data_IF_341283085534
#
_entry.id   IF_341283085534
#
_cell.length_a   1.000
_cell.length_b   1.000
_cell.length_c   1.000
_cell.angle_alpha   90.00
_cell.angle_beta   90.00
_cell.angle_gamma   90.00
#
_symmetry.space_group_name_H-M   'P 1'
#
loop_
_entity.id
_entity.type
_entity.pdbx_description
1 polymer ?
#
# COMPACT_ATOMS: atom_id res chain seq x y z
N UNK A 1 57.11 8.38 -11.02
CA UNK A 1 55.83 7.67 -10.34
C UNK A 1 55.12 8.00 -9.55
N UNK A 2 54.18 8.59 -10.12
CA UNK A 2 53.04 9.27 -10.23
C UNK A 2 51.90 9.00 -9.38
N UNK A 3 51.15 10.55 -9.20
CA UNK A 3 50.32 11.06 -8.64
C UNK A 3 48.51 10.42 -8.67
N UNK A 4 48.69 8.97 -9.53
CA UNK A 4 48.27 8.33 -9.80
C UNK A 4 47.86 7.34 -9.01
N UNK A 5 48.84 6.69 -8.32
CA UNK A 5 48.90 5.88 -7.28
C UNK A 5 48.19 6.12 -6.09
N UNK A 6 48.19 7.08 -5.85
CA UNK A 6 47.98 8.44 -4.94
C UNK A 6 46.58 8.42 -4.61
N UNK A 7 45.80 8.24 -5.46
CA UNK A 7 44.50 9.17 -6.02
C UNK A 7 43.37 7.47 -6.23
N UNK A 8 44.38 6.56 -6.72
CA UNK A 8 43.76 5.26 -6.62
C UNK A 8 43.54 4.76 -5.22
N UNK A 9 44.56 4.90 -4.18
CA UNK A 9 44.26 4.46 -2.68
C UNK A 9 43.50 5.62 -2.27
N UNK A 10 42.96 6.45 -2.43
CA UNK A 10 42.28 7.41 -2.01
C UNK A 10 40.73 6.79 -1.93
N UNK A 11 40.68 6.51 -3.94
CA UNK A 11 39.12 6.21 -3.66
C UNK A 11 39.01 4.78 -3.58
N UNK A 12 40.08 3.79 -2.83
CA UNK A 12 39.87 2.40 -2.53
C UNK A 12 39.26 2.75 -0.98
N UNK A 13 39.82 3.89 -0.24
CA UNK A 13 39.72 4.04 1.11
C UNK A 13 38.02 4.80 1.36
N UNK A 14 37.46 5.22 0.40
CA UNK A 14 36.13 6.68 0.62
C UNK A 14 35.11 4.95 0.16
N UNK A 15 35.73 3.93 -0.63
CA UNK A 15 34.49 2.95 -0.83
C UNK A 15 34.64 1.74 0.28
N UNK A 16 35.17 1.65 1.26
CA UNK A 16 34.72 1.17 2.73
C UNK A 16 33.86 1.66 3.29
N UNK A 17 33.90 3.42 3.59
CA UNK A 17 33.93 4.35 4.67
C UNK A 17 32.04 4.28 4.65
N UNK A 18 31.48 3.36 4.07
CA UNK A 18 29.98 3.47 4.01
C UNK A 18 29.24 2.44 4.24
N UNK A 19 29.80 0.78 4.02
CA UNK A 19 29.58 -0.10 4.79
C UNK A 19 28.46 0.31 6.38
N UNK A 20 27.10 0.80 6.27
CA UNK A 20 26.34 0.76 7.13
C UNK A 20 26.26 -0.76 7.79
N UNK A 21 26.13 -1.08 8.71
CA UNK A 21 26.24 -1.98 9.51
C UNK A 21 24.80 -2.63 9.63
N UNK A 22 24.43 -2.96 8.68
CA UNK A 22 23.10 -3.85 8.35
C UNK A 22 23.52 -5.77 8.58
N UNK A 23 23.79 -5.55 10.27
CA UNK A 23 23.37 -6.64 10.33
C UNK A 23 22.58 -7.55 10.50
N UNK A 24 22.65 -7.80 8.71
CA UNK A 24 21.95 -9.31 8.44
C UNK A 24 22.94 -10.08 8.90
N UNK A 25 22.38 -11.07 10.23
CA UNK A 25 23.42 -11.94 10.70
C UNK A 25 22.89 -12.87 9.75
N UNK A 26 23.37 -13.50 8.44
CA UNK A 26 23.21 -14.57 7.57
C UNK A 26 24.69 -15.40 7.96
N UNK A 27 25.44 -15.30 8.92
CA UNK A 27 26.56 -16.10 8.70
C UNK A 27 27.04 -16.50 10.50
N UNK A 28 25.84 -17.20 11.05
CA UNK A 28 26.28 -18.02 11.98
C UNK A 28 25.58 -19.51 11.73
N UNK A 29 26.07 -19.82 10.61
CA UNK A 29 25.63 -21.31 10.31
C UNK A 29 27.09 -21.55 10.41
N UNK A 30 27.72 -22.08 11.59
CA UNK A 30 29.02 -23.06 11.81
C UNK A 30 29.14 -23.37 13.37
N UNK A 31 28.51 -22.55 14.33
CA UNK A 31 28.72 -23.12 15.93
C UNK A 31 27.57 -22.56 16.65
N UNK A 32 26.95 -23.54 16.63
CA UNK A 32 25.40 -23.78 17.25
C UNK A 32 25.22 -24.26 17.89
N UNK A 33 25.18 -24.91 19.85
CA UNK A 33 25.49 -25.84 20.84
C UNK A 33 23.65 -26.29 20.41
N UNK A 34 23.52 -27.66 20.91
CA UNK A 34 22.11 -28.06 20.68
C UNK A 34 21.31 -27.52 21.39
N UNK A 35 20.79 -26.11 21.26
CA UNK A 35 19.91 -25.26 22.12
C UNK A 35 18.76 -25.64 21.65
N UNK A 36 17.86 -25.43 22.62
CA UNK A 36 16.34 -25.37 22.27
C UNK A 36 15.52 -24.02 21.28
N UNK A 37 14.82 -24.29 20.50
CA UNK A 37 14.37 -22.90 19.88
C UNK A 37 12.67 -22.96 20.03
N UNK A 38 12.15 -22.24 20.43
CA UNK A 38 10.77 -22.24 19.94
C UNK A 38 9.97 -21.73 18.91
N UNK A 39 10.48 -22.44 17.89
CA UNK A 39 9.18 -22.13 16.22
C UNK A 39 8.28 -21.99 16.30
N UNK A 40 7.17 -21.29 17.46
CA UNK A 40 6.28 -20.27 17.54
C UNK A 40 5.50 -20.28 18.75
N UNK A 41 5.07 -19.17 19.09
CA UNK A 41 4.28 -18.35 20.40
C UNK A 41 3.00 -17.92 19.91
N UNK A 42 2.14 -18.01 20.75
CA UNK A 42 0.92 -17.41 20.44
C UNK A 42 0.49 -17.67 21.70
N UNK A 43 -0.57 -16.41 22.33
CA UNK A 43 -1.55 -16.26 23.11
C UNK A 43 -2.66 -15.55 22.76
N UNK A 44 -3.85 -16.58 22.89
CA UNK A 44 -5.49 -16.58 22.09
C UNK A 44 -5.17 -16.31 20.51
N UNK A 45 -4.37 -16.85 19.46
CA UNK A 45 -4.21 -16.73 18.32
C UNK A 45 -3.14 -15.87 17.98
N UNK A 46 -2.86 -14.75 19.02
CA UNK A 46 -2.08 -13.51 18.42
C UNK A 46 -0.93 -13.89 18.86
N UNK A 47 0.62 -13.93 17.61
CA UNK A 47 2.14 -14.14 17.71
C UNK A 47 2.83 -13.49 19.34
N UNK A 48 3.69 -14.22 19.60
CA UNK A 48 4.21 -13.26 20.75
C UNK A 48 5.70 -12.61 20.28
N UNK A 49 5.45 -13.27 18.70
CA UNK A 49 6.93 -12.23 18.46
C UNK A 49 6.93 -10.73 17.71
N UNK A 50 5.52 -11.28 17.33
CA UNK A 50 4.61 -9.80 16.83
C UNK A 50 4.13 -8.74 18.13
N UNK A 51 4.20 -9.29 19.08
CA UNK A 51 3.45 -8.53 20.43
C UNK A 51 4.49 -7.59 20.90
N UNK A 52 3.70 -6.23 21.63
CA UNK A 52 4.14 -5.27 22.28
C UNK A 52 4.44 -6.12 23.46
N UNK A 53 5.73 -5.29 24.39
CA UNK A 53 6.45 -5.65 25.32
C UNK A 53 5.15 -6.57 26.36
N UNK A 54 3.80 -5.47 26.65
CA UNK A 54 2.58 -5.35 27.39
C UNK A 54 1.39 -5.64 26.49
N UNK A 55 0.89 -6.85 26.42
CA UNK A 55 -0.08 -7.32 25.93
C UNK A 55 -1.49 -7.26 26.75
N UNK A 56 -2.63 -6.16 26.14
CA UNK A 56 -4.01 -6.11 26.77
C UNK A 56 -4.95 -6.86 25.83
N UNK A 57 -5.23 -7.77 26.49
CA UNK A 57 -6.28 -8.63 26.20
C UNK A 57 -8.01 -8.22 26.75
N UNK A 58 -8.95 -8.33 25.52
CA UNK A 58 -10.80 -7.72 26.36
C UNK A 58 -11.16 -8.93 26.45
N UNK A 59 -11.54 -8.69 28.02
CA UNK A 59 -12.70 -9.78 28.71
C UNK A 59 -13.44 -10.81 27.57
N UNK A 60 -14.07 -9.92 26.49
CA UNK A 60 -15.62 -10.64 25.80
C UNK A 60 -14.59 -10.96 24.58
N UNK A 61 -13.16 -11.10 24.17
CA UNK A 61 -12.66 -11.41 23.24
C UNK A 61 -11.74 -12.79 23.84
N UNK A 62 -11.74 -13.24 25.08
CA UNK A 62 -11.53 -14.29 25.88
C UNK A 62 -12.39 -15.48 25.35
N UNK A 63 -11.96 -16.30 25.00
CA UNK A 63 -13.12 -17.96 24.90
C UNK A 63 -13.21 -18.22 26.09
N UNK A 64 -14.24 -18.41 26.46
CA UNK A 64 -14.84 -18.79 27.73
C UNK A 64 -13.81 -18.04 29.44
N UNK A 65 -13.70 -16.64 29.00
CA UNK A 65 -12.77 -15.94 29.66
C UNK A 65 -11.22 -16.58 29.93
N UNK A 66 -10.86 -17.64 29.37
CA UNK A 66 -9.73 -18.05 29.34
C UNK A 66 -8.25 -17.44 28.31
N UNK A 67 -6.90 -17.39 28.51
CA UNK A 67 -6.24 -16.79 28.35
C UNK A 67 -5.37 -18.25 28.05
N UNK A 68 -5.09 -18.47 26.77
CA UNK A 68 -4.77 -19.96 26.12
C UNK A 68 -3.10 -19.48 25.77
N UNK A 69 -2.03 -19.98 25.93
CA UNK A 69 -0.55 -19.76 25.22
C UNK A 69 -0.46 -20.89 24.89
N UNK A 70 -0.12 -20.59 23.58
CA UNK A 70 0.19 -22.15 22.36
C UNK A 70 1.69 -22.31 21.83
N UNK A 71 2.00 -23.21 21.65
CA UNK A 71 3.72 -22.78 20.94
C UNK A 71 4.25 -24.01 20.49
N UNK A 72 5.06 -24.34 19.84
CA UNK A 72 6.11 -25.29 19.34
C UNK A 72 7.49 -25.03 19.53
N UNK A 73 8.25 -26.03 20.02
CA UNK A 73 9.48 -25.93 20.06
C UNK A 73 10.33 -26.97 19.85
N UNK A 74 11.42 -27.14 19.63
CA UNK A 74 12.42 -27.94 18.52
C UNK A 74 13.30 -28.32 19.51
N UNK A 75 14.28 -29.33 18.94
CA UNK A 75 15.51 -29.56 19.66
C UNK A 75 16.63 -29.97 18.42
N UNK A 76 17.91 -29.60 17.92
CA UNK A 76 18.34 -30.26 16.72
C UNK A 76 18.61 -31.66 16.68
N UNK A 77 18.77 -32.63 18.42
CA UNK A 77 18.90 -33.89 18.48
C UNK A 77 17.69 -34.17 19.74
N UNK A 78 17.14 -35.52 19.97
CA UNK A 78 16.04 -35.46 20.74
C UNK A 78 15.01 -34.97 20.91
N UNK A 79 13.83 -34.69 22.24
CA UNK A 79 12.89 -34.56 22.00
C UNK A 79 12.44 -33.32 22.99
N UNK A 80 11.28 -32.02 23.12
CA UNK A 80 11.01 -31.55 24.00
C UNK A 80 10.71 -32.29 25.66
N UNK A 81 11.23 -32.20 26.41
CA UNK A 81 10.67 -33.18 27.94
C UNK A 81 9.84 -32.23 28.82
N UNK A 82 10.02 -30.78 28.87
CA UNK A 82 8.72 -30.03 29.53
C UNK A 82 8.68 -28.55 29.51
N UNK A 83 7.98 -28.27 28.87
CA UNK A 83 7.46 -26.58 29.06
C UNK A 83 6.86 -25.90 30.23
N UNK A 84 7.29 -24.89 30.79
CA UNK A 84 6.65 -24.62 32.04
C UNK A 84 6.73 -22.91 31.95
N UNK A 85 5.37 -22.16 32.05
CA UNK A 85 4.88 -20.78 32.34
C UNK A 85 4.70 -20.69 33.72
N UNK A 86 5.46 -19.49 33.71
CA UNK A 86 5.92 -18.66 34.91
C UNK A 86 4.96 -17.43 34.76
N UNK A 87 4.14 -16.88 35.61
CA UNK A 87 3.12 -15.55 35.09
C UNK A 87 3.53 -14.00 36.52
N UNK A 88 4.70 -14.64 37.15
CA UNK A 88 4.78 -13.86 38.45
C UNK A 88 6.72 -13.47 38.07
N UNK A 89 6.82 -13.44 36.93
CA UNK A 89 8.19 -13.30 36.82
C UNK A 89 9.17 -14.36 37.89
N UNK A 90 8.72 -15.63 37.47
CA UNK A 90 9.78 -16.57 37.41
C UNK A 90 9.82 -17.59 39.30
N UNK A 91 8.74 -16.24 40.03
CA UNK A 91 8.36 -17.01 41.30
C UNK A 91 7.65 -18.29 41.69
N UNK A 92 6.73 -18.50 40.48
CA UNK A 92 6.60 -20.08 40.73
C UNK A 92 6.51 -20.48 38.90
N UNK A 93 6.04 -21.75 38.79
CA UNK A 93 6.15 -22.45 37.30
C UNK A 93 4.87 -23.16 37.29
N UNK A 94 4.76 -23.30 36.09
CA UNK A 94 3.46 -24.16 35.95
C UNK A 94 3.42 -24.81 35.01
N UNK A 95 3.00 -26.03 34.71
CA UNK A 95 3.64 -27.17 33.50
C UNK A 95 2.34 -26.78 32.23
N UNK A 96 3.05 -26.70 31.22
CA UNK A 96 2.11 -26.52 30.23
C UNK A 96 1.51 -28.27 29.54
N UNK A 97 0.76 -28.56 29.11
CA UNK A 97 0.33 -29.71 27.92
C UNK A 97 1.39 -29.68 26.66
N UNK A 98 1.82 -31.12 26.88
CA UNK A 98 3.04 -31.41 26.03
C UNK A 98 3.17 -32.26 25.08
N UNK A 99 2.84 -32.32 23.91
CA UNK A 99 2.70 -33.62 23.29
C UNK A 99 4.21 -33.48 22.64
N UNK A 100 3.66 -34.71 21.77
CA UNK A 100 5.60 -35.72 21.78
C UNK A 100 6.07 -34.74 20.10
N UNK A 101 5.25 -34.19 19.36
CA UNK A 101 6.34 -33.34 18.66
C UNK A 101 6.34 -31.98 18.94
N UNK A 102 6.61 -31.53 20.09
CA UNK A 102 7.08 -30.64 20.51
C UNK A 102 6.00 -29.40 21.02
N UNK A 103 4.77 -29.63 20.33
CA UNK A 103 3.80 -28.70 20.65
C UNK A 103 3.19 -28.68 21.87
N UNK A 104 2.73 -27.59 22.44
CA UNK A 104 2.41 -27.20 23.58
C UNK A 104 1.11 -26.35 23.76
N UNK A 105 0.26 -26.31 24.98
CA UNK A 105 -0.20 -25.64 25.09
C UNK A 105 -0.83 -25.14 26.98
N UNK A 106 -0.95 -23.73 27.31
CA UNK A 106 -0.95 -24.15 28.61
C UNK A 106 -2.09 -22.61 28.50
N UNK A 107 -3.15 -23.42 29.43
CA UNK A 107 -4.52 -22.29 29.89
C UNK A 107 -4.54 -21.53 30.87
N UNK A 108 -5.44 -20.45 31.46
CA UNK A 108 -5.14 -20.05 32.38
C UNK A 108 -6.12 -18.59 32.38
N UNK A 109 -6.81 -18.65 33.76
CA UNK A 109 -8.56 -17.82 34.31
C UNK A 109 -7.41 -16.54 34.79
N UNK A 110 -7.14 -15.39 33.81
CA UNK A 110 -6.74 -14.06 34.44
C UNK A 110 -7.76 -13.18 34.97
N UNK A 111 -7.43 -12.72 36.21
CA UNK A 111 -8.09 -11.75 36.73
C UNK A 111 -8.16 -9.89 35.89
N UNK A 112 -8.99 -9.40 36.39
CA UNK A 112 -9.34 -8.29 35.31
C UNK A 112 -8.64 -7.33 36.22
N UNK A 113 -7.43 -6.90 35.20
CA UNK A 113 -7.05 -5.34 35.61
C UNK A 113 -5.55 -6.16 36.83
N UNK A 114 -5.30 -7.32 36.46
CA UNK A 114 -3.78 -8.21 36.97
C UNK A 114 -3.28 -7.93 36.26
N UNK A 115 -1.93 -7.42 36.16
CA UNK A 115 -1.02 -7.68 35.03
C UNK A 115 -0.32 -8.95 35.47
N UNK A 116 0.12 -9.92 34.77
CA UNK A 116 0.71 -11.23 34.78
C UNK A 116 2.09 -10.97 33.98
N UNK A 117 3.58 -11.08 34.47
CA UNK A 117 4.67 -11.07 34.00
C UNK A 117 4.82 -13.20 33.64
N UNK A 118 4.66 -12.82 32.33
CA UNK A 118 4.46 -14.17 31.45
C UNK A 118 6.24 -14.52 31.01
N UNK A 119 6.46 -15.48 31.27
CA UNK A 119 7.50 -16.42 30.97
C UNK A 119 7.68 -17.70 30.86
N UNK A 120 8.66 -18.28 29.47
CA UNK A 120 8.35 -19.72 29.02
C UNK A 120 9.86 -20.16 29.03
N UNK A 121 9.62 -21.29 29.86
CA UNK A 121 10.76 -21.96 30.10
C UNK A 121 10.23 -23.44 29.45
N UNK A 122 11.05 -23.67 28.30
CA UNK A 122 11.24 -25.04 27.54
C UNK A 122 12.59 -25.43 27.68
N UNK A 123 12.17 -27.48 27.81
CA UNK A 123 13.72 -28.08 28.58
C UNK A 123 12.87 -29.28 27.36
N UNK A 124 14.33 -29.82 27.24
CA UNK A 124 14.72 -31.06 26.52
C UNK A 124 14.81 -32.19 27.55
N UNK A 125 15.18 -33.04 26.66
CA UNK A 125 15.14 -34.36 27.59
C UNK A 125 16.50 -34.57 27.96
N UNK A 126 17.36 -33.87 27.91
CA UNK A 126 18.96 -33.35 28.47
C UNK A 126 19.02 -32.70 29.35
N UNK A 127 18.03 -31.56 29.88
CA UNK A 127 17.67 -30.44 30.85
C UNK A 127 18.09 -29.21 30.09
N UNK A 128 18.74 -28.90 28.88
CA UNK A 128 18.48 -27.91 28.07
C UNK A 128 17.63 -26.91 27.89
N UNK A 129 17.52 -25.62 27.95
CA UNK A 129 16.81 -24.80 27.48
C UNK A 129 16.94 -23.72 27.38
N UNK A 130 15.74 -23.48 26.61
CA UNK A 130 16.03 -21.91 25.60
C UNK A 130 16.55 -20.52 26.92
N UNK A 131 16.55 -19.35 25.95
CA UNK A 131 16.84 -18.02 26.68
C UNK A 131 15.31 -17.36 26.87
N UNK A 132 14.80 -17.97 28.46
CA UNK A 132 13.89 -17.58 28.65
C UNK A 132 13.58 -15.60 28.99
N UNK A 133 14.14 -15.21 29.43
CA UNK A 133 13.84 -13.66 29.35
C UNK A 133 13.69 -12.86 27.93
N UNK A 134 14.24 -13.38 26.96
CA UNK A 134 13.79 -13.47 25.30
C UNK A 134 12.41 -13.99 25.13
N UNK A 135 11.69 -14.57 26.24
CA UNK A 135 10.31 -15.03 26.13
C UNK A 135 9.19 -14.01 26.83
N UNK A 136 10.22 -12.72 27.54
CA UNK A 136 9.03 -12.00 28.92
C UNK A 136 7.68 -11.51 28.03
N UNK A 137 6.57 -11.42 28.43
CA UNK A 137 5.58 -10.33 28.17
C UNK A 137 4.54 -10.03 29.37
N UNK A 138 4.38 -9.21 29.37
CA UNK A 138 3.21 -8.73 30.34
C UNK A 138 1.84 -8.63 29.63
N UNK A 139 1.03 -9.70 30.39
CA UNK A 139 -0.23 -9.77 29.98
C UNK A 139 -1.23 -9.11 31.10
N UNK A 140 -2.37 -8.45 30.53
CA UNK A 140 -3.29 -7.74 31.37
C UNK A 140 -4.61 -8.03 30.58
N UNK A 141 -5.64 -8.68 31.34
CA UNK A 141 -6.98 -8.69 31.20
C UNK A 141 -7.86 -7.28 31.55
N UNK A 142 -8.57 -6.61 30.38
CA UNK A 142 -9.20 -5.58 30.57
C UNK A 142 -10.97 -5.83 30.72
N UNK A 143 -11.58 -5.20 31.54
CA UNK A 143 -12.82 -5.63 31.60
C UNK A 143 -13.78 -4.23 30.42
N UNK A 144 -13.03 -3.25 29.96
CA UNK A 144 -13.31 -2.75 28.69
C UNK A 144 -13.98 -3.57 27.67
N UNK A 145 -15.39 -2.73 27.20
CA UNK A 145 -16.01 -3.33 26.08
C UNK A 145 -15.46 -2.91 25.15
N UNK A 146 -14.13 -3.48 24.09
CA UNK A 146 -13.48 -2.84 23.32
C UNK A 146 -14.67 -2.50 21.70
N UNK A 147 -15.68 -3.44 21.64
CA UNK A 147 -16.72 -2.82 20.89
C UNK A 147 -17.73 -1.59 20.81
N UNK A 148 -18.01 -1.53 22.14
CA UNK A 148 -18.67 -0.50 22.23
C UNK A 148 -17.38 0.70 22.50
N UNK A 149 -16.51 0.70 22.80
CA UNK A 149 -15.50 2.29 22.56
C UNK A 149 -15.12 1.98 21.23
N UNK A 150 -14.93 1.07 20.55
CA UNK A 150 -15.65 0.81 18.60
C UNK A 150 -16.21 1.90 18.04
N UNK A 151 -17.47 1.31 18.87
CA UNK A 151 -18.90 2.24 18.34
C UNK A 151 -18.93 3.23 18.47
N UNK A 152 -18.67 3.75 20.14
CA UNK A 152 -18.66 5.24 20.53
C UNK A 152 -17.86 6.03 19.66
N UNK A 153 -16.71 5.59 19.06
CA UNK A 153 -15.70 6.11 18.15
C UNK A 153 -15.72 6.56 17.19
N UNK A 154 -16.43 5.75 16.46
CA UNK A 154 -17.29 5.48 14.77
C UNK A 154 -17.97 6.62 14.65
N UNK A 155 -18.93 5.99 15.52
CA UNK A 155 -20.43 7.19 16.04
C UNK A 155 -19.79 8.67 16.69
N UNK A 156 -18.60 9.10 16.95
CA UNK A 156 -18.43 10.33 17.15
C UNK A 156 -17.60 10.67 15.42
N UNK A 157 -16.78 9.99 14.89
CA UNK A 157 -16.34 10.17 13.48
C UNK A 157 -16.92 10.61 12.65
N UNK A 158 -18.60 9.81 12.62
CA UNK A 158 -19.42 9.87 11.90
C UNK A 158 -20.25 11.27 11.80
N UNK A 159 -20.57 11.45 13.08
CA UNK A 159 -21.50 12.45 13.24
C UNK A 159 -20.16 14.01 13.24
N UNK A 160 -19.05 14.02 13.17
CA UNK A 160 -17.94 14.73 12.98
C UNK A 160 -17.65 15.06 11.49
N UNK A 161 -17.98 14.02 10.78
CA UNK A 161 -17.99 14.16 9.35
C UNK A 161 -19.23 14.61 8.85
N UNK A 162 -20.50 14.24 8.88
CA UNK A 162 -22.09 14.96 8.86
C UNK A 162 -22.21 16.26 9.44
N UNK A 163 -21.66 16.40 9.96
CA UNK A 163 -21.60 18.29 10.63
C UNK A 163 -20.19 19.27 9.93
N UNK A 164 -19.26 18.26 9.07
CA UNK A 164 -18.51 19.37 8.59
C UNK A 164 -17.27 19.65 9.44
N UNK A 165 -17.01 18.82 10.84
CA UNK A 165 -16.36 19.33 11.46
C UNK A 165 -14.68 18.49 11.35
N UNK A 166 -14.18 19.02 10.66
CA UNK A 166 -12.54 18.60 10.64
C UNK A 166 -11.79 18.76 11.82
N UNK A 167 -11.62 18.96 12.49
CA UNK A 167 -11.47 19.50 14.17
C UNK A 167 -11.44 18.41 14.83
N UNK A 168 -13.01 18.45 14.73
CA UNK A 168 -13.54 17.42 15.35
C UNK A 168 -13.26 15.49 15.26
N UNK A 169 -13.20 15.62 13.86
CA UNK A 169 -13.14 14.29 13.20
C UNK A 169 -11.68 13.55 13.30
N UNK A 170 -10.60 14.65 13.56
CA UNK A 170 -9.30 14.21 13.50
C UNK A 170 -8.99 13.66 15.05
N UNK A 171 -9.56 14.21 16.31
CA UNK A 171 -9.29 13.95 17.33
C UNK A 171 -9.52 12.34 17.46
N UNK A 172 -10.37 11.37 16.48
CA UNK A 172 -10.65 9.98 16.40
C UNK A 172 -9.51 9.15 15.53
N UNK A 173 -8.32 10.30 14.91
CA UNK A 173 -6.98 9.51 14.21
C UNK A 173 -6.28 9.81 14.98
N UNK A 174 -5.68 8.54 14.42
CA UNK A 174 -4.11 8.17 15.52
C UNK A 174 -3.26 9.41 14.65
N UNK A 175 -2.17 9.73 15.36
CA UNK A 175 -0.99 10.68 15.01
C UNK A 175 -0.25 9.56 13.75
N UNK A 176 0.01 8.26 14.41
CA UNK A 176 0.16 7.64 13.37
C UNK A 176 -0.42 7.16 12.20
N UNK A 177 -1.53 7.75 11.68
CA UNK A 177 -2.32 7.00 10.77
C UNK A 177 -1.33 6.89 9.51
N UNK A 178 -1.43 5.39 8.86
CA UNK A 178 -0.82 5.17 8.28
C UNK A 178 -0.85 5.72 6.72
N UNK A 179 -2.34 6.80 6.13
CA UNK A 179 -2.17 6.91 5.63
C UNK A 179 -1.70 8.60 5.37
N UNK A 180 -0.94 8.44 6.19
CA UNK A 180 -0.66 10.14 6.68
C UNK A 180 -1.74 11.02 7.53
N UNK A 181 -2.12 11.30 8.39
CA UNK A 181 -2.37 12.35 8.57
C UNK A 181 -2.95 13.57 8.87
N UNK A 182 -2.07 14.28 7.83
CA UNK A 182 -2.90 15.46 7.16
C UNK A 182 -3.13 15.01 5.80
N UNK A 183 -2.99 14.13 5.24
CA UNK A 183 -3.60 13.74 3.82
C UNK A 183 -4.69 13.15 4.11
N UNK A 184 -5.22 12.64 5.42
CA UNK A 184 -6.69 12.78 5.55
C UNK A 184 -6.88 13.78 6.22
N UNK A 185 -6.37 14.53 6.76
CA UNK A 185 -7.30 15.95 7.53
C UNK A 185 -7.28 16.74 6.35
N UNK A 186 -6.60 17.10 4.48
CA UNK A 186 -6.56 17.45 3.54
C UNK A 186 -7.93 17.01 2.84
N UNK A 187 -7.82 15.60 2.68
CA UNK A 187 -9.13 15.05 1.92
C UNK A 187 -10.31 14.76 2.65
N UNK A 188 -10.30 15.18 4.30
CA UNK A 188 -11.68 15.19 4.74
C UNK A 188 -12.18 16.64 4.70
N UNK A 189 -11.50 17.62 4.19
CA UNK A 189 -12.02 19.22 4.09
C UNK A 189 -12.00 19.39 2.66
N UNK A 190 -11.51 18.77 1.45
CA UNK A 190 -12.20 18.66 0.60
C UNK A 190 -13.61 17.58 0.11
N UNK A 191 -13.72 16.89 0.78
CA UNK A 191 -15.23 16.40 0.92
C UNK A 191 -15.79 17.31 1.73
N UNK A 192 -15.88 18.22 2.27
CA UNK A 192 -16.90 18.92 3.01
C UNK A 192 -16.96 20.18 1.97
N UNK A 193 -15.49 20.13 0.81
CA UNK A 193 -16.22 21.03 -0.48
C UNK A 193 -16.81 20.75 -1.34
N UNK A 194 -17.23 19.35 -1.34
CA UNK A 194 -17.98 18.66 -2.36
C UNK A 194 -19.27 17.96 -2.20
N UNK A 195 -19.14 18.23 -1.00
CA UNK A 195 -20.61 18.19 -0.77
C UNK A 195 -21.44 18.93 0.10
N UNK A 196 -23.29 19.21 -0.43
CA UNK A 196 -23.92 20.13 0.71
C UNK A 196 -24.06 18.95 1.85
N UNK A 197 -24.69 17.98 1.73
CA UNK A 197 -25.15 17.39 2.49
C UNK A 197 -24.79 15.75 2.61
N UNK A 198 -24.26 15.04 3.67
CA UNK A 198 -23.55 13.83 4.51
C UNK A 198 -24.36 13.33 5.50
N UNK A 199 -24.80 12.02 4.47
CA UNK A 199 -25.61 10.62 5.86
C UNK A 199 -24.77 9.50 5.80
N UNK A 200 -24.32 9.24 6.78
CA UNK A 200 -23.51 7.27 6.73
C UNK A 200 -24.05 6.68 8.12
N UNK A 201 -24.54 5.55 7.76
CA UNK A 201 -24.86 4.54 8.60
C UNK A 201 -24.05 3.29 8.57
N UNK A 202 -23.57 2.71 9.77
CA UNK A 202 -23.22 1.68 9.47
C UNK A 202 -23.56 0.27 10.72
N UNK A 203 -22.87 -0.75 10.13
CA UNK A 203 -23.28 -2.25 10.84
C UNK A 203 -22.26 -2.56 11.32
N UNK A 204 -21.80 -2.46 12.82
CA UNK A 204 -20.33 -3.29 13.34
C UNK A 204 -20.41 -4.94 13.04
N UNK A 205 -19.84 -6.02 12.20
CA UNK A 205 -19.96 -6.93 11.52
C UNK A 205 -18.85 -7.45 12.49
N UNK A 206 -17.34 -7.24 12.95
CA UNK A 206 -16.55 -7.67 13.60
C UNK A 206 -15.34 -6.88 14.54
N UNK A 207 -14.57 -7.36 15.80
CA UNK A 207 -14.11 -6.61 16.68
C UNK A 207 -12.71 -7.39 17.32
N UNK A 208 -11.79 -7.29 16.41
CA UNK A 208 -10.70 -8.62 17.13
C UNK A 208 -9.36 -7.62 17.18
N UNK A 209 -9.02 -7.77 18.39
CA UNK A 209 -7.64 -7.24 19.32
C UNK A 209 -6.62 -7.68 18.73
N UNK A 210 -5.52 -7.95 18.12
CA UNK A 210 -3.87 -8.73 18.53
C UNK A 210 -3.12 -8.21 19.40
N UNK A 211 -2.28 -9.07 19.63
CA UNK A 211 -1.58 -8.73 20.66
C UNK A 211 -0.73 -7.40 20.60
N UNK A 212 -0.19 -7.01 19.30
CA UNK A 212 0.25 -5.80 18.60
C UNK A 212 -0.71 -4.35 19.65
N UNK A 213 -2.06 -5.28 20.19
CA UNK A 213 -2.24 -3.82 20.83
C UNK A 213 -3.86 -3.05 19.54
N UNK A 214 -3.51 -3.50 18.53
CA UNK A 214 -4.31 -3.46 17.34
C UNK A 214 -5.69 -3.61 17.27
N UNK A 215 -7.07 -3.02 16.93
CA UNK A 215 -7.94 -3.52 17.22
C UNK A 215 -8.85 -3.29 15.14
N UNK A 216 -8.49 -4.67 14.97
CA UNK A 216 -9.58 -4.70 13.48
C UNK A 216 -10.63 -4.74 13.59
N UNK A 217 -11.37 -3.45 12.71
CA UNK A 217 -12.41 -3.69 12.46
C UNK A 217 -13.38 -4.17 11.32
N UNK A 218 -14.64 -4.30 10.86
CA UNK A 218 -15.11 -4.68 9.59
C UNK A 218 -16.49 -4.26 10.56
N UNK A 219 -16.82 -3.15 9.16
CA UNK A 219 -18.51 -2.49 9.23
C UNK A 219 -18.96 -3.08 7.69
N UNK A 220 -20.45 -3.05 7.52
CA UNK A 220 -20.77 -2.56 6.47
C UNK A 220 -21.75 -1.39 6.63
N UNK A 221 -21.88 -0.56 5.40
CA UNK A 221 -22.02 0.91 5.41
C UNK A 221 -23.62 1.32 4.68
N UNK A 222 -24.06 2.20 4.79
CA UNK A 222 -24.72 3.19 3.64
C UNK A 222 -24.26 4.23 3.88
N UNK A 223 -24.19 4.93 2.63
CA UNK A 223 -23.77 6.54 2.34
C UNK A 223 -24.49 7.01 1.36
N UNK A 224 -24.90 8.34 1.97
CA UNK A 224 -25.46 9.10 0.88
C UNK A 224 -25.50 10.81 0.80
N UNK A 225 -24.77 11.01 -0.27
CA UNK A 225 -24.19 12.23 -0.07
C UNK A 225 -25.13 13.27 -1.24
N UNK A 226 -24.82 14.33 -1.17
CA UNK A 226 -25.47 15.52 -2.48
C UNK A 226 -24.45 16.39 -2.84
N UNK A 227 -24.04 16.04 -4.05
CA UNK A 227 -23.04 17.12 -4.83
C UNK A 227 -22.98 18.22 -4.61
N UNK A 228 -22.08 19.26 -4.20
CA UNK A 228 -22.38 20.61 -4.17
C UNK A 228 -22.23 21.39 -5.82
N UNK A 229 -21.61 20.97 -6.09
CA UNK A 229 -21.35 21.00 -7.81
C UNK A 229 -22.23 20.35 -8.50
N UNK A 230 -22.82 19.42 -8.69
CA UNK A 230 -24.20 19.09 -9.67
C UNK A 230 -25.52 19.35 -8.61
N UNK A 231 -25.74 19.54 -7.96
CA UNK A 231 -26.79 18.86 -6.83
C UNK A 231 -27.10 17.67 -6.65
N UNK A 232 -26.49 17.05 -7.59
CA UNK A 232 -27.20 15.10 -7.52
C UNK A 232 -27.05 14.69 -6.50
N UNK A 233 -28.12 13.90 -6.14
CA UNK A 233 -27.72 12.70 -4.85
C UNK A 233 -27.13 11.71 -5.31
N UNK A 234 -25.96 10.88 -4.54
CA UNK A 234 -25.44 9.97 -4.80
C UNK A 234 -25.69 9.09 -3.50
N UNK A 235 -25.58 7.61 -4.25
CA UNK A 235 -25.50 6.83 -2.80
C UNK A 235 -25.10 5.53 -3.12
N UNK A 236 -23.92 4.60 -2.43
CA UNK A 236 -23.71 3.43 -1.90
C UNK A 236 -23.25 2.88 -0.80
N UNK A 237 -23.11 1.74 -0.81
CA UNK A 237 -23.28 0.80 0.10
C UNK A 237 -21.89 -0.31 -0.17
N UNK A 238 -21.52 -0.48 1.09
CA UNK A 238 -20.41 -1.83 1.09
C UNK A 238 -20.01 -2.24 2.43
N UNK A 239 -18.57 -2.84 2.49
CA UNK A 239 -18.31 -3.51 2.94
C UNK A 239 -16.59 -2.78 3.38
N UNK A 240 -16.20 -2.36 4.35
CA UNK A 240 -14.37 -1.83 4.92
C UNK A 240 -14.11 -2.03 6.28
N UNK A 241 -13.05 -1.90 6.42
CA UNK A 241 -12.13 -2.24 7.31
C UNK A 241 -11.38 -1.30 7.37
N UNK A 242 -11.61 -0.95 8.99
CA UNK A 242 -10.67 0.05 9.46
C UNK A 242 -9.57 -0.67 10.78
N UNK A 243 -8.53 -0.24 10.46
CA UNK A 243 -7.49 -0.64 12.28
C UNK A 243 -7.32 0.94 13.03
N UNK A 244 -7.67 0.23 14.83
CA UNK A 244 -7.72 1.35 15.60
C UNK A 244 -6.37 0.82 16.35
N UNK A 245 -6.31 1.86 16.99
CA UNK A 245 -4.75 1.56 18.01
C UNK A 245 -5.43 1.92 19.34
N UNK A 246 -5.39 1.69 20.33
CA UNK A 246 -5.53 2.58 21.78
C UNK A 246 -4.70 3.73 22.22
N UNK A 247 -5.46 4.36 22.18
CA UNK A 247 -4.28 5.78 22.24
C UNK A 247 -5.41 6.65 23.84
N UNK A 248 -4.46 6.32 25.00
CA UNK A 248 -4.83 7.09 26.30
C UNK A 248 -6.52 6.11 26.66
N UNK A 249 -6.62 4.70 26.49
CA UNK A 249 -7.55 4.37 26.71
C UNK A 249 -9.12 4.54 25.85
N UNK A 250 -8.73 5.20 24.55
CA UNK A 250 -9.91 5.57 23.60
C UNK A 250 -9.38 4.94 21.95
N UNK A 251 -9.94 4.00 21.42
CA UNK A 251 -9.99 4.11 19.90
C UNK A 251 -9.52 4.79 19.33
N UNK A 252 -8.30 5.17 18.63
CA UNK A 252 -8.52 5.99 17.68
C UNK A 252 -7.55 5.10 16.20
N UNK A 253 -8.01 5.43 14.89
CA UNK A 253 -8.35 5.14 13.53
C UNK A 253 -6.73 5.54 13.38
N UNK A 254 -5.89 3.88 12.78
CA UNK A 254 -4.90 3.97 12.50
C UNK A 254 -4.48 3.88 10.80
N UNK A 255 -5.35 2.90 10.61
CA UNK A 255 -5.73 2.82 8.99
C UNK A 255 -6.68 2.58 8.25
N UNK A 256 -7.33 2.50 7.41
CA UNK A 256 -8.87 2.16 7.04
C UNK A 256 -8.74 1.93 5.32
N UNK A 257 -9.20 1.10 4.63
CA UNK A 257 -9.01 0.44 3.54
C UNK A 257 -10.15 1.16 2.23
N UNK A 258 -10.39 0.57 1.06
CA UNK A 258 -11.02 0.99 0.02
C UNK A 258 -12.34 -0.01 0.45
N UNK A 259 -13.43 0.17 0.11
CA UNK A 259 -13.80 1.34 0.21
C UNK A 259 -13.89 2.30 1.28
N UNK A 260 -12.97 3.38 1.13
CA UNK A 260 -13.26 4.12 1.43
C UNK A 260 -14.78 4.96 2.08
N UNK A 261 -15.04 5.51 3.40
CA UNK A 261 -16.30 5.85 4.04
C UNK A 261 -16.18 6.86 4.40
N UNK A 262 -14.74 7.86 4.46
CA UNK A 262 -14.14 9.67 4.79
C UNK A 262 -13.03 9.30 3.76
N UNK A 263 -12.78 10.88 3.56
CA UNK A 263 -11.38 10.94 2.59
C UNK A 263 -11.30 10.41 1.25
N UNK A 264 -12.53 10.69 0.46
CA UNK A 264 -12.71 10.26 -0.85
C UNK A 264 -12.20 11.44 -2.23
N UNK A 265 -12.34 12.37 -1.50
CA UNK A 265 -11.24 12.89 -2.40
C UNK A 265 -9.81 13.06 -2.51
N UNK A 266 -9.39 12.06 -1.57
CA UNK A 266 -7.96 12.00 -1.88
C UNK A 266 -7.69 10.23 -1.57
N UNK A 267 -9.01 9.10 -1.95
CA UNK A 267 -8.55 8.02 -1.56
C UNK A 267 -7.11 7.29 -1.76
N UNK A 268 -6.56 7.74 -2.75
CA UNK A 268 -5.39 7.24 -3.02
C UNK A 268 -4.12 7.15 -2.19
N UNK A 269 -4.35 8.88 -1.13
CA UNK A 269 -3.20 8.72 -0.31
C UNK A 269 -3.70 8.11 0.77
N UNK A 270 -5.04 8.17 1.37
CA UNK A 270 -5.93 7.91 2.41
C UNK A 270 -5.59 6.53 2.45
N UNK A 271 -5.63 5.61 1.78
CA UNK A 271 -6.30 4.15 1.75
C UNK A 271 -4.99 3.51 2.13
N UNK A 272 -5.06 2.34 2.46
CA UNK A 272 -4.08 1.41 2.90
C UNK A 272 -4.03 0.41 2.40
N UNK A 273 -5.09 0.10 1.13
CA UNK A 273 -5.35 -1.21 1.10
C UNK A 273 -6.72 -1.29 1.04
N UNK A 274 -7.09 -2.75 -0.18
CA UNK A 274 -8.56 -2.69 -0.76
C UNK A 274 -9.49 -3.99 -0.03
N UNK A 275 -10.49 -3.89 -0.09
CA UNK A 275 -11.18 -5.02 0.35
C UNK A 275 -12.38 -5.24 -0.81
N UNK A 276 -12.07 -6.25 -1.38
CA UNK A 276 -13.02 -7.03 -2.40
C UNK A 276 -14.29 -7.84 -1.74
N UNK A 277 -15.12 -7.21 -1.40
CA UNK A 277 -16.17 -8.16 -0.93
C UNK A 277 -17.57 -7.87 -1.78
N UNK A 278 -18.04 -9.32 -2.10
CA UNK A 278 -19.18 -9.20 -2.93
C UNK A 278 -20.88 -8.24 -2.58
N UNK A 279 -20.32 -7.64 -1.37
CA UNK A 279 -21.48 -6.64 -1.28
C UNK A 279 -21.08 -5.16 -1.92
N UNK A 280 -19.80 -4.98 -2.16
CA UNK A 280 -19.32 -3.79 -2.53
C UNK A 280 -19.53 -3.43 -4.15
N UNK A 281 -20.74 -3.11 -4.82
CA UNK A 281 -21.33 -2.95 -6.17
C UNK A 281 -20.96 -1.61 -6.57
N UNK A 282 -21.06 -1.14 -6.19
CA UNK A 282 -20.16 0.59 -5.99
C UNK A 282 -19.79 1.43 -5.43
N UNK A 283 -18.79 2.40 -5.61
CA UNK A 283 -18.37 2.91 -4.79
C UNK A 283 -18.38 4.34 -5.73
N UNK A 284 -18.38 5.84 -4.22
CA UNK A 284 -18.35 6.97 -4.77
C UNK A 284 -16.88 7.62 -4.91
N UNK A 285 -16.32 8.22 -6.65
CA UNK A 285 -15.57 8.54 -6.11
C UNK A 285 -15.36 10.24 -6.16
N UNK A 286 -14.55 10.92 -5.89
CA UNK A 286 -14.37 12.65 -6.03
C UNK A 286 -13.01 12.70 -6.28
N UNK A 287 -12.81 13.83 -7.40
CA UNK A 287 -12.09 14.07 -8.52
C UNK A 287 -11.34 15.32 -7.34
N UNK A 288 -9.98 15.70 -8.34
CA UNK A 288 -9.53 16.74 -7.35
C UNK A 288 -10.35 18.22 -8.11
N UNK A 289 -11.16 18.37 -8.63
CA UNK A 289 -12.32 19.57 -9.22
C UNK A 289 -13.51 19.28 -7.94
N UNK A 290 -13.31 18.57 -7.55
CA UNK A 290 -15.08 17.97 -6.27
C UNK A 290 -15.98 17.37 -7.06
N UNK A 291 -16.13 16.94 -8.44
CA UNK A 291 -17.09 16.43 -9.00
C UNK A 291 -17.30 15.00 -8.40
N UNK A 292 -18.54 14.53 -8.13
CA UNK A 292 -19.08 13.06 -7.66
C UNK A 292 -19.48 12.46 -8.59
N UNK A 293 -18.75 11.30 -8.72
CA UNK A 293 -19.20 9.90 -9.62
C UNK A 293 -19.18 8.67 -9.01
N UNK A 294 -20.41 7.67 -9.35
CA UNK A 294 -20.51 6.47 -8.78
C UNK A 294 -19.94 5.24 -10.33
N UNK A 295 -18.97 4.73 -9.47
CA UNK A 295 -18.28 4.01 -10.36
C UNK A 295 -18.95 2.07 -9.65
N UNK A 296 -18.83 1.10 -10.72
CA UNK A 296 -18.16 0.17 -10.40
C UNK A 296 -17.27 -0.12 -9.30
N UNK A 297 -17.35 -0.83 -8.05
CA UNK A 297 -15.91 -0.92 -7.82
C UNK A 297 -14.99 -1.26 -8.01
N UNK A 298 -14.97 -2.40 -9.16
CA UNK A 298 -13.52 -2.31 -9.81
C UNK A 298 -13.25 -1.34 -10.22
N UNK A 299 -14.01 -0.52 -11.61
CA UNK A 299 -13.59 0.82 -12.10
C UNK A 299 -12.91 1.45 -11.14
N UNK A 300 -13.32 1.97 -9.88
CA UNK A 300 -13.53 2.94 -9.24
C UNK A 300 -12.09 2.68 -8.19
N UNK A 301 -11.67 1.33 -8.19
CA UNK A 301 -10.12 1.08 -8.03
C UNK A 301 -9.51 1.28 -8.79
N UNK A 302 -9.65 1.08 -10.04
CA UNK A 302 -8.34 1.43 -11.18
C UNK A 302 -7.99 2.79 -10.76
N UNK A 303 -8.89 3.53 -11.07
CA UNK A 303 -8.80 5.20 -11.58
C UNK A 303 -8.30 5.31 -10.19
N UNK A 304 -8.85 5.24 -9.19
CA UNK A 304 -7.55 5.59 -7.47
C UNK A 304 -6.41 5.30 -7.74
N UNK A 305 -5.74 4.02 -7.51
CA UNK A 305 -4.79 3.74 -8.02
C UNK A 305 -4.12 3.96 -8.85
N UNK A 306 -4.30 4.49 -10.35
CA UNK A 306 -3.98 5.10 -11.30
C UNK A 306 -4.13 6.71 -10.74
N UNK A 307 -4.53 7.55 -10.25
CA UNK A 307 -4.49 8.50 -9.76
C UNK A 307 -3.52 8.77 -8.02
N UNK A 308 -3.43 7.89 -7.54
CA UNK A 308 -2.66 7.66 -6.28
C UNK A 308 -1.56 7.61 -6.43
N UNK A 309 -0.64 6.79 -7.75
CA UNK A 309 0.42 6.95 -8.36
C UNK A 309 1.72 8.22 -8.49
N UNK A 310 1.22 9.03 -7.35
CA UNK A 310 2.23 10.44 -6.59
C UNK A 310 3.08 9.95 -5.52
N UNK A 311 2.67 9.13 -4.81
CA UNK A 311 3.77 9.04 -3.34
C UNK A 311 4.43 7.29 -3.51
N UNK A 312 5.46 7.47 -3.83
CA UNK A 312 6.68 6.34 -3.48
C UNK A 312 6.84 5.14 -4.51
N UNK A 313 7.65 5.64 -5.73
CA UNK A 313 8.64 5.01 -5.93
C UNK A 313 9.10 6.02 -7.26
N UNK A 314 10.40 6.03 -7.27
CA UNK A 314 11.47 6.97 -8.46
C UNK A 314 11.40 6.82 -9.21
N UNK A 315 10.68 8.02 -10.20
CA UNK A 315 10.37 7.65 -11.76
C UNK A 315 9.36 8.98 -11.76
N UNK A 316 10.04 10.09 -12.42
CA UNK A 316 8.95 10.97 -12.89
C UNK A 316 7.39 10.60 -13.34
N UNK A 317 6.50 11.75 -12.99
CA UNK A 317 5.22 11.79 -13.75
C UNK A 317 5.07 11.01 -15.01
N UNK A 318 4.38 10.21 -15.26
CA UNK A 318 4.22 10.05 -16.50
C UNK A 318 2.94 10.75 -17.17
N UNK A 319 3.62 11.33 -18.32
CA UNK A 319 2.43 12.22 -19.36
C UNK A 319 2.07 11.61 -20.00
N UNK A 320 0.58 12.33 -20.55
CA UNK A 320 -0.60 11.30 -21.18
C UNK A 320 -1.30 12.10 -21.64
N UNK A 321 -1.56 11.76 -23.09
CA UNK A 321 -2.37 12.57 -23.93
C UNK A 321 -3.05 11.92 -24.94
N UNK A 322 -3.79 12.32 -25.73
CA UNK A 322 -4.52 12.44 -27.19
C UNK A 322 -4.33 13.46 -27.80
N UNK A 323 -3.76 13.27 -29.37
CA UNK A 323 -4.33 14.49 -30.21
C UNK A 323 -4.10 14.35 -31.41
N UNK A 324 -5.01 14.94 -32.18
CA UNK A 324 -4.86 15.57 -33.74
C UNK A 324 -4.04 15.97 -34.33
N UNK A 325 -2.83 15.30 -35.20
CA UNK A 325 -2.17 15.69 -35.74
C UNK A 325 -2.43 16.47 -37.22
N UNK A 326 -2.63 17.41 -37.73
CA UNK A 326 -2.76 17.94 -39.17
C UNK A 326 -1.18 17.55 -39.86
N UNK A 327 -0.91 17.88 -41.16
CA UNK A 327 0.20 17.85 -41.56
C UNK A 327 1.16 18.72 -41.22
N UNK A 328 2.73 18.52 -41.28
CA UNK A 328 3.27 19.09 -40.37
C UNK A 328 2.98 19.45 -39.36
N UNK A 329 2.00 19.24 -38.47
CA UNK A 329 1.70 19.58 -36.95
C UNK A 329 2.85 18.27 -36.37
N UNK A 330 3.17 18.58 -35.39
CA UNK A 330 3.67 17.51 -34.23
C UNK A 330 3.68 17.65 -32.72
N UNK A 331 3.70 17.26 -31.86
CA UNK A 331 3.87 17.46 -30.60
C UNK A 331 5.61 17.68 -29.92
N UNK A 332 5.08 17.72 -28.48
CA UNK A 332 6.29 18.02 -27.81
C UNK A 332 6.06 17.15 -26.39
N UNK A 333 6.11 16.04 -26.20
CA UNK A 333 5.79 15.54 -25.35
C UNK A 333 6.08 16.26 -24.07
N UNK A 334 6.98 16.32 -23.59
CA UNK A 334 7.35 16.88 -22.40
C UNK A 334 6.74 18.50 -21.90
N UNK A 335 5.81 18.80 -22.80
CA UNK A 335 4.79 19.80 -22.42
C UNK A 335 3.25 19.40 -23.25
N UNK A 336 3.55 18.98 -24.05
CA UNK A 336 1.97 18.17 -24.19
C UNK A 336 1.46 18.83 -25.11
N UNK A 337 2.41 20.09 -26.10
CA UNK A 337 2.42 20.74 -26.60
C UNK A 337 1.85 21.03 -28.22
N UNK A 338 1.32 21.06 -28.91
CA UNK A 338 0.87 20.64 -30.51
C UNK A 338 1.53 21.95 -31.18
N UNK A 339 2.18 21.70 -31.53
CA UNK A 339 2.89 22.89 -32.87
C UNK A 339 3.35 22.52 -33.94
N UNK A 340 3.66 23.60 -34.92
CA UNK A 340 4.92 23.35 -36.57
C UNK A 340 6.04 23.53 -36.23
N UNK A 341 6.81 22.27 -36.15
CA UNK A 341 8.22 22.37 -36.41
C UNK A 341 8.95 22.67 -34.45
N UNK A 342 10.02 22.02 -34.66
CA UNK A 342 10.77 22.02 -33.01
C UNK A 342 9.83 20.67 -32.12
N UNK A 343 9.49 19.82 -33.00
CA UNK A 343 8.40 18.76 -32.19
C UNK A 343 9.32 17.48 -32.01
N UNK A 344 8.63 16.90 -31.11
CA UNK A 344 9.56 15.40 -31.02
C UNK A 344 9.05 14.73 -31.82
N UNK A 345 7.51 14.52 -32.13
CA UNK A 345 7.28 13.40 -33.37
C UNK A 345 6.39 14.69 -34.07
N UNK A 346 6.55 14.33 -35.22
CA UNK A 346 5.64 15.24 -36.43
C UNK A 346 4.83 14.14 -37.62
N UNK A 347 3.74 14.58 -37.95
CA UNK A 347 3.28 13.96 -39.55
C UNK A 347 3.84 14.82 -40.25
N UNK A 348 4.52 13.95 -41.29
CA UNK A 348 4.89 14.79 -42.51
C UNK A 348 4.56 13.83 -43.97
N UNK A 349 4.47 14.27 -45.48
CA UNK A 349 4.39 13.27 -46.53
C UNK A 349 5.82 12.88 -46.24
N UNK A 350 6.14 12.08 -46.75
CA UNK A 350 7.22 11.13 -47.46
C UNK A 350 6.99 11.31 -49.30
N UNK A 351 8.39 11.90 -49.61
CA UNK A 351 8.30 12.18 -50.70
C UNK A 351 7.45 10.91 -52.16
N UNK A 352 6.14 11.33 -52.22
CA UNK A 352 6.12 10.49 -53.11
C UNK A 352 5.07 8.87 -52.30
N UNK A 353 5.15 8.21 -51.24
CA UNK A 353 4.82 7.27 -50.62
C UNK A 353 3.43 7.40 -49.62
N UNK A 354 3.15 8.49 -49.06
CA UNK A 354 1.98 9.04 -48.44
C UNK A 354 2.57 9.75 -46.85
N UNK A 355 1.64 9.69 -46.02
CA UNK A 355 2.55 10.41 -44.55
C UNK A 355 3.23 9.24 -43.74
N UNK A 356 3.67 9.79 -42.90
CA UNK A 356 4.86 9.52 -42.23
C UNK A 356 4.58 9.90 -40.56
N UNK A 357 4.98 9.21 -39.44
CA UNK A 357 5.22 9.31 -37.93
C UNK A 357 6.49 9.74 -38.43
N UNK A 358 7.28 10.86 -37.96
CA UNK A 358 9.00 11.23 -38.17
C UNK A 358 9.14 11.89 -36.51
N UNK A 359 9.75 10.57 -35.78
CA UNK A 359 10.72 11.46 -34.58
C UNK A 359 11.72 12.42 -35.24
N UNK A 360 11.41 13.40 -34.58
CA UNK A 360 12.24 14.24 -34.59
C UNK A 360 13.08 15.11 -33.47
N UNK A 361 14.23 14.86 -33.89
CA UNK A 361 14.53 16.14 -32.40
C UNK A 361 16.42 16.02 -33.47
N UNK A 362 17.03 17.28 -33.05
CA UNK A 362 18.37 18.01 -34.07
C UNK A 362 19.22 17.34 -33.53
N UNK A 363 19.02 15.49 -34.33
CA UNK A 363 19.58 14.39 -34.21
C UNK A 363 18.78 13.17 -34.59
N UNK A 364 18.99 11.64 -34.39
CA UNK A 364 17.97 10.39 -35.11
C UNK A 364 17.74 9.83 -33.66
N UNK A 365 16.54 10.44 -33.68
CA UNK A 365 15.59 10.06 -32.49
C UNK A 365 15.07 8.56 -32.86
N UNK A 366 15.06 7.37 -32.38
CA UNK A 366 14.50 6.03 -32.77
C UNK A 366 13.25 5.80 -32.47
N UNK A 367 12.38 4.94 -33.45
CA UNK A 367 11.37 3.88 -32.79
C UNK A 367 11.71 2.25 -32.89
N UNK A 368 10.79 1.99 -31.53
CA UNK A 368 10.49 0.70 -31.21
C UNK A 368 8.94 0.29 -31.83
N UNK A 369 8.95 -0.64 -33.26
CA UNK A 369 7.17 -1.26 -33.58
C UNK A 369 6.99 -2.11 -32.56
N UNK A 370 6.06 -2.16 -31.80
CA UNK A 370 5.53 -2.94 -31.10
C UNK A 370 4.35 -3.80 -31.59
N UNK A 371 4.20 -3.44 -32.48
CA UNK A 371 2.68 -3.91 -33.04
C UNK A 371 0.58 -3.47 -32.62
N UNK A 372 0.30 -4.04 -32.46
CA UNK A 372 -1.40 -3.63 -31.80
C UNK A 372 -1.03 -3.74 -30.43
N UNK A 373 -1.01 -2.96 -29.85
CA UNK A 373 -1.39 -2.75 -28.19
C UNK A 373 -2.31 -2.05 -27.44
N UNK A 374 -2.78 -2.23 -26.72
CA UNK A 374 -3.55 -1.15 -25.49
C UNK A 374 -2.41 -0.76 -24.47
N UNK A 375 -2.37 0.81 -24.73
CA UNK A 375 -1.31 1.93 -24.17
C UNK A 375 -1.57 1.49 -22.92
N UNK A 376 -2.88 1.72 -22.20
CA UNK A 376 -2.75 1.64 -21.20
C UNK A 376 -2.17 0.32 -20.45
N UNK A 377 -2.05 -0.53 -21.18
CA UNK A 377 -1.51 -2.11 -20.55
C UNK A 377 0.03 -2.41 -20.47
N UNK A 378 0.76 -1.23 -21.08
CA UNK A 378 2.00 -1.38 -21.67
C UNK A 378 2.78 -0.65 -20.17
N UNK A 379 3.62 -1.11 -19.51
CA UNK A 379 4.22 -0.57 -18.50
C UNK A 379 5.26 -0.68 -18.82
N UNK A 380 6.42 -0.86 -19.55
CA UNK A 380 8.12 -0.57 -20.13
C UNK A 380 8.05 -0.53 -21.35
N UNK A 381 8.55 0.95 -21.70
CA UNK A 381 9.45 0.44 -23.04
C UNK A 381 10.50 -0.53 -23.99
N UNK A 382 10.33 -1.18 -24.62
CA UNK A 382 11.46 -1.82 -24.94
C UNK A 382 12.77 -1.58 -24.85
N UNK A 383 13.25 -2.78 -24.23
CA UNK A 383 14.62 -2.64 -24.11
C UNK A 383 15.62 -2.74 -25.24
N UNK A 384 15.38 -3.11 -26.41
CA UNK A 384 16.02 -2.82 -27.73
C UNK A 384 15.45 -2.82 -29.43
N UNK A 385 15.66 -2.98 -30.01
CA UNK A 385 15.00 -2.75 -31.34
C UNK A 385 14.31 -1.62 -31.87
N UNK A 386 15.00 -0.10 -31.77
CA UNK A 386 14.93 1.10 -32.09
C UNK A 386 15.92 0.94 -33.23
N UNK A 387 15.44 1.61 -34.24
CA UNK A 387 16.06 2.01 -35.66
C UNK A 387 15.77 3.18 -36.06
N UNK A 388 16.87 4.24 -36.48
CA UNK A 388 16.52 5.43 -36.70
C UNK A 388 16.08 5.78 -38.20
N UNK A 389 14.98 5.89 -38.35
CA UNK A 389 13.83 5.84 -39.40
C UNK A 389 12.44 6.46 -39.27
N UNK A 390 11.45 6.88 -40.03
CA UNK A 390 10.62 7.44 -40.38
C UNK A 390 9.32 6.11 -39.86
N UNK A 391 8.20 6.31 -39.29
CA UNK A 391 7.40 5.54 -39.31
C UNK A 391 6.37 5.37 -40.19
N UNK A 392 6.70 4.14 -41.05
CA UNK A 392 5.75 3.84 -41.96
C UNK A 392 5.68 2.24 -42.98
N UNK A 393 4.38 2.35 -43.06
CA UNK A 393 3.69 2.50 -42.90
C UNK A 393 2.78 2.78 -42.21
N UNK A 394 1.92 4.20 -41.71
CA UNK A 394 1.15 4.27 -40.34
C UNK A 394 0.41 2.88 -40.34
N UNK A 395 -0.09 2.48 -39.32
CA UNK A 395 -1.00 1.68 -39.15
C UNK A 395 -2.10 2.08 -37.68
N UNK A 396 -3.46 2.06 -37.82
CA UNK A 396 -4.27 2.49 -36.77
C UNK A 396 -4.27 1.02 -35.90
N UNK A 397 -3.84 1.15 -34.40
CA UNK A 397 -4.02 0.40 -33.37
C UNK A 397 -2.89 -0.18 -32.87
N UNK A 398 -1.76 0.27 -34.25
CA UNK A 398 -0.23 0.43 -34.02
C UNK A 398 0.37 0.96 -32.84
N UNK A 399 1.01 0.29 -31.72
CA UNK A 399 1.89 1.10 -31.13
C UNK A 399 3.60 1.10 -31.39
N UNK A 400 4.02 2.35 -31.14
CA UNK A 400 5.50 2.35 -31.31
C UNK A 400 6.18 2.88 -29.99
N UNK A 401 7.08 2.44 -29.73
CA UNK A 401 7.86 3.32 -28.78
C UNK A 401 9.08 4.16 -29.53
N UNK A 402 9.12 5.43 -29.06
CA UNK A 402 10.22 6.52 -29.49
C UNK A 402 10.90 6.72 -28.18
N UNK A 403 12.42 6.78 -28.29
CA UNK A 403 13.48 7.13 -27.76
C UNK A 403 13.87 8.70 -28.74
N UNK A 404 13.50 9.43 -27.47
CA UNK A 404 14.15 10.97 -27.97
C UNK A 404 15.58 11.33 -28.04
N UNK A 405 15.47 12.62 -28.81
CA UNK A 405 17.09 12.62 -28.71
C UNK A 405 17.79 13.06 -27.03
N UNK A 406 16.57 13.75 -25.96
CA UNK A 406 16.66 13.91 -25.34
C UNK A 406 16.86 12.62 -24.13
N UNK A 407 17.14 11.48 -24.89
CA UNK A 407 17.15 10.77 -24.24
C UNK A 407 16.20 9.96 -23.08
N UNK A 408 14.83 10.55 -23.20
CA UNK A 408 13.77 10.13 -22.79
C UNK A 408 13.36 8.95 -23.91
N UNK A 409 12.03 8.54 -23.09
CA UNK A 409 10.76 7.51 -23.89
C UNK A 409 9.49 8.26 -24.02
N UNK A 410 8.87 8.10 -25.21
CA UNK A 410 7.79 7.86 -25.11
C UNK A 410 6.73 6.66 -26.14
N UNK A 411 5.45 6.41 -25.73
CA UNK A 411 5.01 5.57 -26.39
C UNK A 411 3.99 6.02 -26.85
N UNK A 412 3.74 5.82 -28.21
CA UNK A 412 2.48 6.22 -28.61
C UNK A 412 1.88 5.54 -29.98
N UNK A 413 0.24 5.36 -29.50
CA UNK A 413 -0.83 4.50 -30.15
C UNK A 413 -1.48 5.50 -31.58
N UNK A 414 -1.59 4.74 -32.43
CA UNK A 414 -2.14 5.37 -33.20
C UNK A 414 -3.89 5.01 -33.37
N UNK A 415 -4.36 5.99 -33.11
CA UNK A 415 -5.94 5.91 -33.12
C UNK A 415 -6.82 5.76 -34.64
N UNK A 416 -6.34 6.63 -35.40
CA UNK A 416 -6.68 7.01 -36.18
C UNK A 416 -5.77 7.46 -37.55
N UNK A 417 -5.71 7.19 -39.14
CA UNK A 417 -5.33 8.03 -39.31
C UNK A 417 -5.80 7.86 -40.89
N UNK A 418 -6.07 8.97 -41.73
CA UNK A 418 -6.51 9.07 -43.39
C UNK A 418 -5.48 9.27 -44.10
N UNK A 419 -5.55 8.43 -44.93
CA UNK A 419 -4.49 7.66 -45.62
C UNK A 419 -4.58 8.98 -47.14
N UNK A 420 -5.84 9.50 -47.22
CA UNK A 420 -5.98 10.25 -48.46
C UNK A 420 -5.24 11.60 -48.40
N UNK A 421 -4.17 12.62 -48.49
CA UNK A 421 -3.70 13.25 -49.25
C UNK A 421 -3.32 14.43 -48.04
N UNK A 422 -4.18 14.89 -47.61
CA UNK A 422 -4.82 15.98 -46.50
C UNK A 422 -4.65 15.32 -44.65
N UNK A 423 -4.92 14.34 -44.71
CA UNK A 423 -5.39 13.40 -43.98
C UNK A 423 -4.66 13.82 -42.13
N UNK A 424 -5.08 13.87 -40.89
CA UNK A 424 -4.58 13.87 -40.00
C UNK A 424 -4.77 12.53 -39.44
N UNK A 425 -3.79 12.38 -38.65
CA UNK A 425 -3.28 11.49 -37.41
C UNK A 425 -4.09 11.45 -36.11
N UNK A 426 -4.96 10.67 -35.92
CA UNK A 426 -5.12 10.95 -34.23
C UNK A 426 -4.14 9.99 -33.37
N UNK A 427 -3.64 10.37 -32.71
CA UNK A 427 -2.45 9.65 -31.63
C UNK A 427 -3.14 9.55 -30.25
N UNK A 428 -2.12 8.72 -29.40
CA UNK A 428 -2.63 8.59 -27.90
C UNK A 428 -0.94 8.23 -27.41
N UNK A 429 -0.79 9.00 -26.64
CA UNK A 429 0.70 8.71 -26.18
C UNK A 429 0.70 8.84 -24.04
N UNK A 430 2.24 8.15 -23.88
CA UNK A 430 2.63 7.94 -22.98
C UNK A 430 3.83 9.11 -22.68
N UNK A 431 4.49 9.17 -22.11
CA UNK A 431 5.97 10.36 -21.82
C UNK A 431 6.48 9.50 -20.42
N UNK A 432 7.59 9.35 -20.40
CA UNK A 432 8.41 9.20 -19.40
C UNK A 432 9.88 10.52 -19.36
N UNK A 433 9.22 11.57 -18.69
CA UNK A 433 10.42 12.61 -18.53
C UNK A 433 11.44 12.34 -17.68
N UNK A 434 11.83 11.56 -17.09
CA UNK A 434 13.30 10.59 -16.25
C UNK A 434 14.29 9.98 -17.12
N UNK A 435 14.02 9.80 -18.00
CA UNK A 435 14.57 8.90 -19.06
C UNK A 435 14.91 7.58 -18.55
N UNK A 436 13.68 6.86 -18.06
CA UNK A 436 13.24 5.61 -17.61
C UNK A 436 12.20 5.05 -18.42
N UNK A 437 12.16 3.49 -18.69
CA UNK A 437 12.05 3.30 -19.99
C UNK A 437 10.34 2.53 -19.05
N UNK A 438 9.69 3.04 -17.63
CA UNK A 438 8.74 2.31 -16.79
C UNK A 438 7.83 3.33 -17.23
N UNK A 439 6.49 3.15 -17.57
CA UNK A 439 5.33 4.18 -17.78
C UNK A 439 4.00 3.59 -16.89
#
# INVERSE_FOLDING_TARGET
>A
MSKIFFKILLISILIFGIANVAEAKWWIFGQGNNEVNINYLYINKNSFDEAQQKIVLYKETLPNGIAKITGKASVRSGRIGLVQISKDNQATWESAKLSDNGAFQYDFTPEIGKTYDVLIKVIDTTGKTNKIEETHKQIEVSDQNISQLVRETLDGMIKAYEIENPGQFMTYVNPDFAGDAAMLDYAIRKDFNAFDYIKLQYFLNNVVTDASGKTFVSINYIRTVVSTKSGQTYTDRGATELVFKNDQGKPKVLNMKNPLIFGLSDAGNVATGTIASGTNESMLLVDDSGNVDAKPFRDAIIIIENDSDITSSSGGPVESGTFTLSEFEGILFESGIKQVGGTDLYLSDDAGSGRALIPNGRGPAEFSAMGACNLSSVTQAPSGGYINDYIFPIVTGACYAIHTVDNTYALVKVLSYDAAGAGAAAIQYKYQPDGSKNF
#
